data_IF_003943540334
#
_entry.id   IF_003943540334
#
_cell.length_a   1.000
_cell.length_b   1.000
_cell.length_c   1.000
_cell.angle_alpha   90.00
_cell.angle_beta   90.00
_cell.angle_gamma   90.00
#
_symmetry.space_group_name_H-M   'P 1'
#
loop_
_entity.id
_entity.type
_entity.pdbx_description
1 polymer ?
#
# COMPACT_ATOMS: atom_id res chain seq x y z
N UNK A 1 -19.33 -1.13 4.28
CA UNK A 1 -19.02 -0.81 2.93
C UNK A 1 -19.97 0.54 2.49
N UNK A 2 -20.46 0.29 2.68
CA UNK A 2 -21.89 1.54 2.48
C UNK A 2 -21.50 3.12 3.43
N UNK A 3 -21.09 2.87 4.38
CA UNK A 3 -20.96 4.16 5.23
C UNK A 3 -19.59 4.44 4.65
N UNK A 4 -18.64 4.02 4.48
CA UNK A 4 -17.25 4.68 3.74
C UNK A 4 -17.54 5.18 2.54
N UNK A 5 -18.45 4.76 1.75
CA UNK A 5 -18.68 5.76 0.40
C UNK A 5 -19.40 7.46 0.86
N UNK A 6 -19.67 7.80 2.49
CA UNK A 6 -19.80 8.97 2.67
C UNK A 6 -18.87 9.69 3.45
N UNK A 7 -18.13 8.92 3.77
CA UNK A 7 -16.90 9.69 4.06
C UNK A 7 -15.93 10.25 3.30
N UNK A 8 -15.00 10.89 3.93
CA UNK A 8 -14.12 11.92 3.10
C UNK A 8 -13.04 11.27 3.01
N UNK A 9 -12.78 10.52 1.95
CA UNK A 9 -11.39 10.49 1.28
C UNK A 9 -10.24 11.33 0.77
N UNK A 10 -9.44 10.38 1.21
CA UNK A 10 -7.93 11.35 0.93
C UNK A 10 -6.80 10.60 -0.19
N UNK A 11 -6.72 10.08 -1.18
CA UNK A 11 -6.84 9.55 -2.00
C UNK A 11 -5.31 9.73 -2.95
N UNK A 12 -4.30 8.87 -3.10
CA UNK A 12 -3.44 8.92 -4.12
C UNK A 12 -3.70 9.58 -5.38
N UNK A 13 -2.83 10.47 -5.94
CA UNK A 13 -2.94 10.95 -7.75
C UNK A 13 -3.52 9.58 -8.05
N UNK A 14 -4.30 9.91 -9.26
CA UNK A 14 -4.39 9.12 -10.47
C UNK A 14 -2.75 8.40 -11.36
N UNK A 15 -3.13 7.15 -11.73
CA UNK A 15 -2.04 6.33 -11.91
C UNK A 15 -0.64 6.14 -11.21
N UNK A 16 -1.46 6.65 -9.93
CA UNK A 16 0.17 5.15 -9.06
C UNK A 16 -0.90 4.19 -8.49
N UNK A 17 -0.04 3.56 -8.08
CA UNK A 17 -0.68 2.07 -8.18
C UNK A 17 -1.59 1.95 -7.04
N UNK A 18 -0.95 2.30 -6.25
CA UNK A 18 -1.90 2.64 -4.82
C UNK A 18 -3.35 2.90 -5.12
N UNK A 19 -3.62 3.45 -6.22
CA UNK A 19 -4.92 4.24 -6.78
C UNK A 19 -5.24 3.45 -7.32
N UNK A 20 -4.62 3.10 -8.28
CA UNK A 20 -5.36 1.95 -9.21
C UNK A 20 -6.11 0.46 -8.41
N UNK A 21 -5.33 0.28 -7.44
CA UNK A 21 -5.50 -1.21 -6.78
C UNK A 21 -7.06 -0.73 -5.96
N UNK A 22 -7.35 0.65 -5.29
CA UNK A 22 -8.02 1.30 -4.48
C UNK A 22 -9.22 1.44 -5.32
N UNK A 23 -9.49 1.54 -6.88
CA UNK A 23 -10.44 2.23 -7.35
C UNK A 23 -10.47 0.66 -7.96
N UNK A 24 -9.84 -0.46 -9.00
CA UNK A 24 -10.35 -1.24 -8.56
C UNK A 24 -11.05 -2.17 -7.53
N UNK A 25 -10.59 -2.07 -6.63
CA UNK A 25 -11.81 -2.75 -5.44
C UNK A 25 -12.79 -2.31 -4.91
N UNK A 26 -13.20 -0.50 -5.33
CA UNK A 26 -14.10 0.28 -5.13
C UNK A 26 -14.77 0.46 -6.71
N UNK A 27 -14.63 -0.31 -8.02
CA UNK A 27 -15.41 -0.06 -8.95
C UNK A 27 -16.39 0.47 -8.99
N UNK A 28 -17.77 -0.21 -8.13
CA UNK A 28 -19.22 -0.09 -8.23
C UNK A 28 -19.26 0.85 -7.52
N UNK A 29 -19.02 1.63 -6.36
CA UNK A 29 -19.34 2.83 -6.51
C UNK A 29 -18.13 3.81 -6.02
N UNK A 30 -17.08 4.13 -7.12
CA UNK A 30 -16.55 5.40 -7.76
C UNK A 30 -17.18 6.73 -7.46
N UNK A 31 -18.09 6.42 -8.08
CA UNK A 31 -19.42 7.60 -8.78
C UNK A 31 -19.64 8.12 -7.47
N UNK A 32 -20.05 7.55 -6.28
CA UNK A 32 -20.13 7.88 -5.14
C UNK A 32 -19.36 8.73 -3.83
N UNK A 33 -18.02 7.89 -3.78
CA UNK A 33 -17.22 8.70 -3.00
C UNK A 33 -16.96 9.86 -3.20
N UNK A 34 -16.55 10.77 -2.06
CA UNK A 34 -16.54 11.67 -1.45
C UNK A 34 -14.79 12.35 -1.12
N UNK A 35 -14.38 12.16 -2.60
CA UNK A 35 -13.04 12.05 -2.88
C UNK A 35 -12.71 14.27 -2.43
N UNK A 36 -12.18 14.17 -0.88
CA UNK A 36 -11.79 15.24 -0.98
C UNK A 36 -10.44 16.22 -0.93
N UNK A 37 -9.48 15.40 -1.02
CA UNK A 37 -8.28 15.63 -1.19
C UNK A 37 -7.40 14.15 -2.27
N UNK A 38 -6.61 14.85 -2.97
CA UNK A 38 -6.16 13.89 -4.01
C UNK A 38 -4.45 14.46 -3.78
N UNK A 39 -3.81 13.80 -3.46
CA UNK A 39 -2.59 13.86 -2.96
C UNK A 39 -0.83 13.23 -3.21
N UNK A 40 0.29 13.24 -3.84
CA UNK A 40 1.03 12.40 -4.67
C UNK A 40 1.78 11.63 -3.70
N UNK A 41 1.87 12.45 -2.29
CA UNK A 41 2.64 11.67 -1.46
C UNK A 41 2.01 10.97 0.08
N UNK A 42 2.57 9.68 -0.05
CA UNK A 42 1.92 8.89 0.85
C UNK A 42 2.00 9.44 2.30
N UNK A 43 3.54 9.89 3.06
CA UNK A 43 3.37 10.61 4.28
C UNK A 43 2.05 11.94 4.45
N UNK A 44 1.79 12.97 3.06
CA UNK A 44 1.03 13.51 2.85
C UNK A 44 -0.19 13.30 3.65
N UNK A 45 -0.97 12.28 2.64
CA UNK A 45 -2.17 11.68 3.20
C UNK A 45 -2.03 10.82 4.80
N UNK A 46 -0.86 10.33 5.33
CA UNK A 46 -1.15 10.02 6.42
C UNK A 46 -1.16 11.49 7.60
N UNK A 47 -0.62 11.85 7.03
CA UNK A 47 -0.60 13.36 8.36
C UNK A 47 -1.95 14.05 7.70
N UNK A 48 -2.76 14.18 6.61
CA UNK A 48 -4.00 14.40 6.37
C UNK A 48 -4.74 13.80 7.37
N UNK A 49 -4.62 12.28 7.49
CA UNK A 49 -5.91 11.16 7.95
C UNK A 49 -5.39 11.68 9.67
N UNK A 50 -4.16 11.97 10.11
CA UNK A 50 -3.99 12.12 11.15
C UNK A 50 -4.03 13.18 11.77
N UNK A 51 -4.53 14.26 11.24
CA UNK A 51 -5.53 15.42 11.34
C UNK A 51 -6.98 15.41 11.99
N UNK A 52 -7.42 14.01 10.99
CA UNK A 52 -8.76 13.95 11.14
C UNK A 52 -9.87 14.72 10.43
N UNK A 53 -8.69 14.92 8.69
CA UNK A 53 -9.02 15.17 7.36
C UNK A 53 -10.26 14.49 6.65
N UNK A 54 -9.96 13.24 7.11
CA UNK A 54 -11.00 11.71 6.47
C UNK A 54 -10.22 10.85 6.70
N UNK A 55 -10.11 9.57 5.70
CA UNK A 55 -9.80 7.95 5.66
C UNK A 55 -9.42 8.54 4.50
N UNK A 56 -7.84 7.42 4.43
CA UNK A 56 -7.22 6.85 3.31
C UNK A 56 -7.05 6.11 3.24
N UNK A 57 -6.48 5.32 1.67
CA UNK A 57 -6.03 3.98 1.24
C UNK A 57 -4.33 4.06 1.08
N UNK A 58 -3.79 3.89 1.69
CA UNK A 58 -2.28 3.25 1.81
C UNK A 58 -1.55 2.08 1.97
N UNK A 59 -0.58 1.45 1.45
CA UNK A 59 0.23 0.70 1.88
C UNK A 59 0.35 0.46 3.44
N UNK A 60 -0.02 -0.80 3.88
CA UNK A 60 -0.08 -0.82 5.01
C UNK A 60 1.45 -1.01 5.88
N UNK A 61 2.17 -1.31 4.71
CA UNK A 61 3.96 -1.39 5.03
C UNK A 61 4.19 0.25 5.85
N UNK A 62 3.46 1.38 5.21
CA UNK A 62 4.13 2.55 5.71
C UNK A 62 3.29 3.32 7.21
N UNK A 63 2.48 2.52 7.29
CA UNK A 63 1.50 2.56 7.95
C UNK A 63 1.85 1.41 9.88
N UNK A 64 2.93 1.06 9.62
CA UNK A 64 3.66 0.22 10.58
C UNK A 64 3.76 0.90 12.05
N UNK A 65 4.56 2.50 11.65
CA UNK A 65 4.89 3.06 12.64
C UNK A 65 3.39 3.96 13.32
N UNK A 66 2.44 4.32 12.90
CA UNK A 66 1.55 5.14 12.89
C UNK A 66 0.72 4.22 13.69
N UNK A 67 0.50 3.34 13.25
CA UNK A 67 -0.85 1.91 14.00
C UNK A 67 0.30 1.44 15.77
N UNK A 68 1.67 1.49 15.38
CA UNK A 68 2.35 1.09 17.00
C UNK A 68 1.93 2.11 17.75
N UNK A 69 2.08 3.57 17.21
CA UNK A 69 2.15 4.97 17.91
C UNK A 69 0.32 5.01 18.62
N UNK A 70 -0.17 4.08 17.86
CA UNK A 70 -1.77 4.69 17.69
C UNK A 70 -2.26 5.79 17.47
N UNK A 71 -1.56 6.67 16.32
CA UNK A 71 -1.83 7.74 16.27
C UNK A 71 -3.07 7.22 14.64
N UNK A 72 -3.17 6.04 13.93
CA UNK A 72 -4.05 5.95 13.38
C UNK A 72 -4.49 4.10 13.14
N UNK A 73 -5.58 3.93 12.87
CA UNK A 73 -6.40 2.61 12.82
C UNK A 73 -6.50 2.29 11.44
N UNK A 74 -6.89 0.65 11.55
CA UNK A 74 -7.21 0.22 10.37
C UNK A 74 -8.41 -0.17 10.43
N UNK A 75 -9.35 0.05 8.84
CA UNK A 75 -10.68 -0.17 9.40
C UNK A 75 -10.89 -1.31 8.06
N UNK A 76 -11.21 -2.39 9.13
CA UNK A 76 -11.54 -3.50 8.50
C UNK A 76 -12.29 -3.59 7.38
N UNK A 77 -12.06 -4.18 6.10
CA UNK A 77 -13.42 -4.53 5.03
C UNK A 77 -12.74 -5.63 4.46
N UNK A 78 -13.52 -6.82 4.86
CA UNK A 78 -13.46 -7.89 4.35
C UNK A 78 -14.08 -8.15 2.65
N UNK A 79 -14.82 -7.42 2.41
CA UNK A 79 -15.14 -7.23 1.21
C UNK A 79 -14.81 -6.62 -0.13
N UNK A 80 -13.31 -5.82 0.30
CA UNK A 80 -12.60 -5.02 -0.47
C UNK A 80 -11.52 -5.83 -1.03
N UNK A 81 -11.05 -6.59 -1.98
CA UNK A 81 -9.79 -6.50 -2.51
C UNK A 81 -8.76 -5.38 -2.38
N UNK A 82 -7.71 -5.16 -1.65
CA UNK A 82 -6.70 -4.49 -1.33
C UNK A 82 -5.28 -4.95 -1.87
N UNK A 83 -5.49 -6.26 -2.06
CA UNK A 83 -4.09 -7.22 -2.28
C UNK A 83 -3.84 -6.54 -3.67
N UNK A 84 -2.28 -6.23 -3.50
CA UNK A 84 -1.41 -6.19 -4.85
C UNK A 84 -0.04 -6.92 -4.62
N UNK A 85 0.52 -7.72 -5.97
CA UNK A 85 1.36 -8.09 -6.20
C UNK A 85 2.78 -7.15 -6.68
N UNK A 86 3.73 -7.64 -6.47
CA UNK A 86 4.95 -6.51 -6.88
C UNK A 86 5.84 -7.79 -8.01
N UNK A 87 6.14 -7.35 -9.28
CA UNK A 87 6.89 -8.15 -10.05
C UNK A 87 8.43 -7.74 -10.14
N UNK A 88 9.28 -8.61 -10.17
CA UNK A 88 10.62 -7.88 -10.45
C UNK A 88 10.56 -8.33 -12.44
N UNK A 89 10.73 -7.62 -12.82
CA UNK A 89 11.29 -7.80 -14.42
C UNK A 89 12.22 -7.42 -15.22
N UNK A 90 12.90 -7.96 -15.95
CA UNK A 90 14.54 -8.04 -16.88
C UNK A 90 14.15 -8.77 -18.24
N UNK A 91 15.22 -7.84 -19.01
CA UNK A 91 15.31 -8.11 -20.29
C UNK A 91 15.49 -9.49 -20.70
N UNK A 92 14.23 -10.78 -21.29
CA UNK A 92 14.73 -11.98 -21.60
C UNK A 92 16.08 -12.29 -21.46
N UNK A 93 17.01 -11.87 -22.50
CA UNK A 93 18.12 -11.59 -23.13
C UNK A 93 19.54 -11.04 -22.36
N UNK A 94 18.96 -10.44 -20.89
CA UNK A 94 19.65 -9.82 -20.30
C UNK A 94 20.53 -10.78 -19.59
N UNK A 95 22.10 -10.75 -19.46
CA UNK A 95 22.74 -11.65 -18.85
C UNK A 95 22.81 -11.01 -17.15
N UNK A 96 22.03 -12.65 -16.31
CA UNK A 96 21.93 -11.78 -14.96
C UNK A 96 23.65 -11.99 -14.51
N UNK A 97 23.87 -10.72 -13.73
CA UNK A 97 25.01 -10.73 -12.90
C UNK A 97 25.21 -11.32 -11.58
N UNK A 98 26.30 -11.93 -10.97
CA UNK A 98 26.22 -12.15 -9.38
C UNK A 98 25.36 -11.04 -8.82
N UNK A 99 25.83 -10.12 -8.42
CA UNK A 99 25.20 -9.29 -7.81
C UNK A 99 23.13 -9.41 -8.30
N UNK A 100 22.94 -8.91 -9.18
CA UNK A 100 21.68 -9.67 -9.83
C UNK A 100 21.38 -10.79 -9.25
N UNK A 101 21.44 -11.95 -8.76
CA UNK A 101 21.35 -13.08 -8.64
C UNK A 101 21.08 -13.41 -7.03
N UNK A 102 22.22 -12.76 -6.40
CA UNK A 102 22.57 -12.18 -4.99
C UNK A 102 21.43 -11.56 -4.50
N UNK A 103 20.85 -11.10 -5.01
CA UNK A 103 19.65 -9.86 -4.25
C UNK A 103 18.39 -10.78 -4.81
N UNK A 104 18.22 -11.24 -6.03
CA UNK A 104 16.75 -11.71 -6.10
C UNK A 104 16.71 -13.00 -5.11
N UNK A 105 17.80 -13.66 -4.59
CA UNK A 105 18.08 -14.56 -3.26
C UNK A 105 17.79 -14.31 -2.21
N UNK A 106 18.29 -12.97 -1.96
CA UNK A 106 18.01 -12.58 -1.05
C UNK A 106 16.56 -11.97 -0.57
N UNK A 107 15.69 -11.46 -1.92
CA UNK A 107 14.43 -11.11 -1.98
C UNK A 107 13.69 -12.61 -1.76
N UNK A 108 14.21 -13.73 -2.11
CA UNK A 108 13.34 -14.88 -2.36
C UNK A 108 13.69 -15.45 -0.67
N UNK A 109 14.25 -14.84 0.19
CA UNK A 109 14.70 -15.33 1.34
C UNK A 109 14.06 -14.71 2.06
N UNK A 110 13.69 -13.69 2.07
CA UNK A 110 13.15 -12.57 3.47
C UNK A 110 11.66 -12.72 2.93
N UNK A 111 11.24 -13.31 1.79
CA UNK A 111 9.89 -13.40 1.25
C UNK A 111 9.58 -14.92 1.52
N UNK A 112 10.07 -16.10 1.96
CA UNK A 112 10.08 -17.04 2.44
C UNK A 112 8.87 -17.48 3.44
N UNK A 113 7.87 -17.97 2.96
CA UNK A 113 6.79 -18.12 3.85
C UNK A 113 5.83 -17.15 4.59
N UNK A 114 6.28 -15.59 4.14
CA UNK A 114 5.75 -14.83 4.29
C UNK A 114 4.46 -14.23 3.39
N UNK A 115 3.36 -13.91 3.47
CA UNK A 115 2.18 -13.50 2.43
C UNK A 115 1.90 -11.71 2.20
N UNK A 116 2.45 -10.93 3.17
CA UNK A 116 2.20 -9.79 3.54
C UNK A 116 4.16 -8.86 3.58
N UNK A 117 4.04 -7.84 2.73
CA UNK A 117 5.54 -6.90 2.90
C UNK A 117 5.95 -6.06 4.53
N UNK A 118 4.36 -6.01 5.01
CA UNK A 118 4.54 -5.20 6.53
C UNK A 118 5.10 -6.84 7.81
N UNK A 119 5.01 -8.03 6.99
CA UNK A 119 5.16 -9.12 7.77
C UNK A 119 7.28 -9.09 8.10
N UNK A 120 7.57 -8.71 6.77
CA UNK A 120 9.13 -8.90 6.37
C UNK A 120 10.17 -8.64 7.44
N UNK A 121 10.77 -9.20 8.11
CA UNK A 121 11.89 -9.19 9.08
C UNK A 121 13.44 -8.65 8.60
N UNK A 122 13.57 -7.28 8.23
CA UNK A 122 15.22 -7.17 7.81
C UNK A 122 16.28 -7.60 8.66
N UNK A 123 17.18 -8.15 8.02
CA UNK A 123 18.27 -8.41 9.15
C UNK A 123 18.57 -6.92 9.87
N UNK A 124 19.39 -7.06 11.04
CA UNK A 124 19.06 -6.10 11.97
C UNK A 124 21.19 -5.56 11.34
N UNK A 125 21.57 -4.45 10.52
CA UNK A 125 22.54 -3.95 9.99
C UNK A 125 23.37 -3.89 11.63
N UNK A 126 24.19 -4.94 11.77
CA UNK A 126 24.78 -4.54 13.09
C UNK A 126 26.03 -2.94 13.05
#
# INVERSE_FOLDING_TARGET
LEELTHEAWILREQGSGTRLTFDQAMRHHLNSLNVRLELEHTEAIKRAVESGLGIGCISRLALRDAFRRGSLVAVETPELDLVRQFYFIWHKQKYQTNAIREFLDLCRSLTAGVRRSDEIVLPSIA
#
